data_IF_494317155094
#
_entry.id   IF_494317155094
#
_cell.length_a   1.000
_cell.length_b   1.000
_cell.length_c   1.000
_cell.angle_alpha   90.00
_cell.angle_beta   90.00
_cell.angle_gamma   90.00
#
_symmetry.space_group_name_H-M   'P 1'
#
loop_
_entity.id
_entity.type
_entity.pdbx_description
1 polymer ?
#
# COMPACT_ATOMS: atom_id res chain seq x y z
N UNK A 1 9.61 19.88 -11.07
CA UNK A 1 8.58 19.40 -11.10
C UNK A 1 7.96 18.32 -10.82
N UNK A 2 8.87 17.45 -11.35
CA UNK A 2 8.76 15.63 -11.50
C UNK A 2 9.10 14.86 -10.52
N UNK A 3 10.40 15.63 -9.74
CA UNK A 3 10.60 15.01 -8.30
C UNK A 3 9.59 14.84 -6.98
N UNK A 4 8.95 15.79 -7.07
CA UNK A 4 7.86 16.24 -5.79
C UNK A 4 6.42 15.37 -6.12
N UNK A 5 6.21 15.25 -7.75
CA UNK A 5 5.21 14.41 -7.98
C UNK A 5 5.48 12.98 -7.21
N UNK A 6 6.44 12.12 -8.22
CA UNK A 6 7.25 11.26 -7.88
C UNK A 6 7.00 10.43 -6.11
N UNK A 7 7.42 11.41 -5.53
CA UNK A 7 7.88 11.71 -3.94
C UNK A 7 5.95 11.35 -2.89
N UNK A 8 5.29 11.84 -3.86
CA UNK A 8 4.20 12.52 -3.22
C UNK A 8 3.13 10.89 -3.29
N UNK A 9 3.50 10.47 -4.84
CA UNK A 9 2.90 9.17 -5.64
C UNK A 9 3.30 8.20 -4.34
N UNK A 10 4.63 8.30 -3.70
CA UNK A 10 5.53 7.05 -2.96
C UNK A 10 4.93 6.58 -2.05
N UNK A 11 4.56 7.88 -1.51
CA UNK A 11 3.57 7.99 0.23
C UNK A 11 2.62 7.85 0.02
N UNK A 12 2.00 8.25 -0.68
CA UNK A 12 0.52 7.89 -0.92
C UNK A 12 0.76 6.33 -1.32
N UNK A 13 1.00 5.81 -2.19
CA UNK A 13 0.76 4.52 -2.68
C UNK A 13 1.45 3.50 -0.81
N UNK A 14 2.16 4.05 -0.36
CA UNK A 14 2.71 3.27 1.23
C UNK A 14 1.97 3.38 1.88
N UNK A 15 1.26 4.92 2.41
CA UNK A 15 -0.08 4.78 3.07
C UNK A 15 -1.19 3.88 2.49
N UNK A 16 -1.72 3.82 1.12
CA UNK A 16 -2.60 3.07 1.38
C UNK A 16 -1.98 1.49 1.51
N UNK A 17 -0.93 0.93 1.28
CA UNK A 17 -0.53 -0.35 1.54
C UNK A 17 -0.63 -0.70 3.08
N UNK A 18 -0.19 0.63 3.92
CA UNK A 18 -0.50 0.45 5.34
C UNK A 18 -1.76 0.29 6.07
N UNK A 19 -2.93 1.14 5.04
CA UNK A 19 -3.77 1.10 5.22
C UNK A 19 -5.01 -0.51 5.04
N UNK A 20 -4.70 -1.13 4.24
CA UNK A 20 -4.73 -2.33 4.21
C UNK A 20 -4.46 -3.61 5.20
N UNK A 21 -3.44 -3.15 5.61
CA UNK A 21 -3.56 -4.22 6.84
C UNK A 21 -4.48 -3.77 7.84
N UNK A 22 -5.69 -2.60 7.97
CA UNK A 22 -6.27 -3.31 8.89
C UNK A 22 -7.67 -3.17 8.59
N UNK A 23 -8.07 -3.56 7.30
CA UNK A 23 -9.13 -3.98 6.81
C UNK A 23 -9.44 -5.18 6.49
N UNK A 24 -9.02 -6.19 7.62
CA UNK A 24 -8.95 -7.80 7.61
C UNK A 24 -10.49 -8.79 8.14
N UNK A 25 -11.14 -8.09 9.13
CA UNK A 25 -12.37 -8.30 9.33
C UNK A 25 -13.50 -7.35 9.98
N UNK A 26 -14.48 -7.81 9.22
CA UNK A 26 -15.62 -6.49 9.35
C UNK A 26 -16.74 -6.56 8.33
N UNK A 27 -15.68 -6.25 6.71
CA UNK A 27 -16.33 -6.05 5.67
C UNK A 27 -18.12 -6.68 5.38
N UNK A 28 -17.84 -7.71 5.92
CA UNK A 28 -18.84 -8.84 5.21
C UNK A 28 -19.73 -10.12 6.31
N UNK A 29 -20.45 -9.36 7.54
CA UNK A 29 -20.85 -10.26 8.35
C UNK A 29 -21.77 -11.39 7.99
N UNK A 30 -21.98 -11.90 7.14
CA UNK A 30 -22.17 -13.16 6.23
C UNK A 30 -21.28 -13.89 6.10
N UNK A 31 -19.88 -13.42 5.78
CA UNK A 31 -18.80 -14.08 5.46
C UNK A 31 -17.39 -14.60 6.51
N UNK A 32 -18.06 -13.35 7.58
CA UNK A 32 -17.47 -13.17 9.12
C UNK A 32 -17.56 -14.31 10.08
N UNK A 33 -18.69 -15.43 9.50
CA UNK A 33 -18.96 -16.58 10.46
C UNK A 33 -17.52 -17.42 10.43
N UNK A 34 -17.39 -17.55 9.16
CA UNK A 34 -15.88 -18.35 9.17
C UNK A 34 -14.69 -18.12 9.79
N UNK A 35 -13.89 -18.54 10.33
CA UNK A 35 -12.38 -18.68 10.44
C UNK A 35 -11.72 -18.71 9.48
N UNK A 36 -12.01 -19.20 8.30
CA UNK A 36 -11.29 -19.65 7.15
C UNK A 36 -11.05 -18.57 6.35
N UNK A 37 -12.54 -17.61 5.97
CA UNK A 37 -12.43 -16.78 4.83
C UNK A 37 -11.92 -16.02 5.35
N UNK A 38 -12.04 -15.33 6.69
CA UNK A 38 -11.22 -13.93 7.41
C UNK A 38 -9.77 -14.66 7.16
N UNK A 39 -9.41 -15.59 7.65
CA UNK A 39 -7.76 -16.16 6.92
C UNK A 39 -7.44 -15.90 6.15
N UNK A 40 -8.27 -16.20 4.82
CA UNK A 40 -8.11 -16.28 3.71
C UNK A 40 -8.14 -15.00 2.94
N UNK A 41 -9.05 -13.95 3.95
CA UNK A 41 -8.98 -12.20 3.52
C UNK A 41 -7.61 -11.61 3.56
N UNK A 42 -7.32 -12.21 5.25
CA UNK A 42 -6.23 -11.57 6.04
C UNK A 42 -5.05 -11.91 5.41
N UNK A 43 -4.97 -12.88 4.31
CA UNK A 43 -3.57 -13.53 3.92
C UNK A 43 -3.33 -12.40 2.58
N UNK A 44 -4.79 -12.48 1.88
CA UNK A 44 -5.05 -11.68 0.97
C UNK A 44 -4.58 -9.89 1.20
N UNK A 45 -5.04 -9.77 1.92
CA UNK A 45 -4.76 -7.97 2.52
C UNK A 45 -3.69 -7.52 2.68
N UNK A 46 -2.60 -8.49 3.53
CA UNK A 46 -1.40 -8.76 3.92
C UNK A 46 -0.16 -8.64 2.84
N UNK A 47 -0.83 -9.71 1.77
CA UNK A 47 0.36 -9.69 0.64
C UNK A 47 0.10 -8.95 -0.38
N UNK A 48 -1.34 -8.13 -0.63
CA UNK A 48 -1.36 -6.94 -1.49
C UNK A 48 -1.19 -5.41 -0.69
N UNK A 49 -0.93 -5.44 0.70
CA UNK A 49 -1.05 -4.10 1.28
C UNK A 49 0.77 -4.30 1.46
N UNK A 50 1.79 -5.50 1.71
CA UNK A 50 2.64 -5.28 1.91
C UNK A 50 3.31 -4.84 -0.30
N UNK A 51 2.75 -5.72 -0.73
CA UNK A 51 3.51 -4.96 -2.02
C UNK A 51 3.18 -3.86 -2.11
N UNK A 52 2.28 -2.94 -2.05
CA UNK A 52 1.83 -1.72 -2.14
C UNK A 52 2.76 -0.52 -0.79
N UNK A 53 3.10 -1.33 -0.14
CA UNK A 53 3.90 -0.74 1.17
C UNK A 53 5.61 -0.54 0.25
N UNK A 54 6.10 -2.06 0.17
CA UNK A 54 7.31 -2.08 -0.64
C UNK A 54 7.34 -0.76 -2.28
N UNK A 55 6.52 -1.09 -2.97
CA UNK A 55 6.30 0.00 -4.38
C UNK A 55 6.11 1.59 -3.87
N UNK A 56 5.58 1.66 -2.91
CA UNK A 56 5.21 2.80 -2.25
C UNK A 56 6.89 3.25 -2.16
N UNK A 57 7.57 2.51 -1.02
CA UNK A 57 8.69 3.22 -1.11
C UNK A 57 10.01 2.84 -1.70
N UNK A 58 9.82 2.09 -2.54
CA UNK A 58 10.88 2.21 -3.56
C UNK A 58 10.56 3.65 -4.81
N UNK A 59 9.30 3.66 -4.82
CA UNK A 59 9.23 4.76 -5.66
C UNK A 59 9.73 6.41 -4.47
N UNK A 60 9.46 6.31 -3.17
CA UNK A 60 9.86 7.42 -2.65
C UNK A 60 11.82 7.33 -2.52
N UNK A 61 11.86 6.04 -2.69
CA UNK A 61 13.62 6.57 -2.74
C UNK A 61 14.06 6.43 -4.02
N UNK A 62 13.52 5.89 -5.05
CA UNK A 62 13.63 6.56 -6.04
C UNK A 62 13.61 8.19 -6.80
N UNK A 63 12.64 8.60 -5.69
CA UNK A 63 12.37 10.20 -5.95
C UNK A 63 13.51 10.71 -5.33
N UNK A 64 14.63 10.41 -4.46
CA UNK A 64 15.94 10.79 -4.43
C UNK A 64 17.01 10.90 -5.37
N UNK A 65 17.39 9.56 -5.82
CA UNK A 65 18.07 9.61 -7.35
C UNK A 65 17.45 10.80 -8.47
N UNK A 66 16.31 11.28 -8.67
CA UNK A 66 15.95 12.00 -9.69
C UNK A 66 16.92 13.01 -9.36
N UNK A 67 17.40 13.85 -10.19
CA UNK A 67 18.76 14.80 -9.98
C UNK A 67 17.22 16.33 -10.37
N UNK A 68 17.15 16.68 -9.90
CA UNK A 68 16.29 18.57 -9.70
C UNK A 68 16.42 18.66 -11.40
N UNK A 69 15.55 18.68 -12.16
CA UNK A 69 15.27 19.09 -13.43
C UNK A 69 14.64 20.54 -13.13
N UNK A 70 15.77 21.38 -13.50
CA UNK A 70 15.71 22.63 -13.19
C UNK A 70 14.60 23.29 -14.42
N UNK A 71 13.15 23.09 -14.61
CA UNK A 71 12.90 24.37 -15.56
C UNK A 71 12.59 25.86 -14.97
#
# INVERSE_FOLDING_TARGET
>A
MLKLWVRGIGIVVALIGLLSFKLAPGINPKRDLSRFHNLADLGIFIEYGLILVVVGTVLFLISFAIPPHDE
#
